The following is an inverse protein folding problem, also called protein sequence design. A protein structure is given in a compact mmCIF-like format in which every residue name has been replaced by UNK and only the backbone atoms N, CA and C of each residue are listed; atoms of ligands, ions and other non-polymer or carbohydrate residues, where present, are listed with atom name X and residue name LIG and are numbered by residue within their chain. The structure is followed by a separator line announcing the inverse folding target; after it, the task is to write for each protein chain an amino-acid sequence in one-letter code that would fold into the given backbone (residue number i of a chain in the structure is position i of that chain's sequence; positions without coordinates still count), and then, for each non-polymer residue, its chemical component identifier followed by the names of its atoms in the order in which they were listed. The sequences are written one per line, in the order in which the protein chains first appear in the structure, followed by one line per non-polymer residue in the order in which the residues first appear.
data_IF_974870826794
#
_entry.id   IF_974870826794
#
_cell.length_a   1.000
_cell.length_b   1.000
_cell.length_c   1.000
_cell.angle_alpha   90.00
_cell.angle_beta   90.00
_cell.angle_gamma   90.00
#
_symmetry.space_group_name_H-M   'P 1'
#
loop_
_entity.id
_entity.type
_entity.pdbx_description
1 polymer ?
#
# COMPACT_ATOMS: atom_id res chain seq x y z
N UNK A 1 -40.46 -0.64 -39.69
CA UNK A 1 -41.53 -1.00 -38.63
C UNK A 1 -42.09 -2.18 -38.84
N UNK A 2 -41.24 -3.99 -38.58
CA UNK A 2 -41.69 -4.79 -38.51
C UNK A 2 -42.62 -5.44 -37.94
N UNK A 3 -43.67 -5.15 -38.13
CA UNK A 3 -44.67 -5.83 -37.00
C UNK A 3 -44.89 -7.16 -37.56
N UNK A 4 -43.73 -7.91 -36.84
CA UNK A 4 -44.44 -9.79 -36.78
C UNK A 4 -45.98 -10.06 -36.19
N UNK A 5 -46.73 -10.01 -37.24
CA UNK A 5 -47.85 -10.92 -37.06
C UNK A 5 -47.91 -12.43 -36.59
N UNK A 6 -47.86 -12.30 -35.27
CA UNK A 6 -47.94 -13.93 -34.70
C UNK A 6 -49.50 -14.48 -34.62
N UNK A 7 -50.07 -14.95 -35.68
CA UNK A 7 -51.69 -15.57 -35.73
C UNK A 7 -51.34 -16.82 -34.54
N UNK A 8 -52.30 -16.08 -33.63
CA UNK A 8 -52.46 -17.01 -32.44
C UNK A 8 -53.81 -17.75 -32.64
N UNK A 9 -53.74 -19.82 -32.65
CA UNK A 9 -55.00 -20.41 -32.96
C UNK A 9 -55.85 -20.39 -32.00
N UNK A 10 -56.83 -19.52 -31.41
CA UNK A 10 -58.15 -19.48 -30.34
C UNK A 10 -58.50 -18.55 -30.64
N UNK A 11 -59.18 -18.39 -31.14
CA UNK A 11 -60.65 -17.54 -31.30
C UNK A 11 -61.65 -18.54 -32.21
N UNK A 12 -62.42 -19.41 -31.16
CA UNK A 12 -63.64 -20.68 -31.70
C UNK A 12 -63.98 -19.70 -32.55
N UNK A 13 -64.95 -20.48 -33.56
CA UNK A 13 -66.06 -19.99 -34.23
C UNK A 13 -67.16 -20.01 -33.42
N UNK A 14 -67.89 -19.56 -32.91
CA UNK A 14 -69.41 -19.88 -32.88
C UNK A 14 -70.44 -19.43 -33.43
N UNK A 15 -71.49 -20.61 -33.78
CA UNK A 15 -72.20 -20.63 -34.90
C UNK A 15 -73.19 -20.31 -33.90
N UNK A 16 -74.07 -19.25 -34.29
CA UNK A 16 -75.62 -18.99 -33.98
C UNK A 16 -76.69 -18.92 -35.03
N UNK A 17 -77.39 -20.14 -34.93
CA UNK A 17 -78.47 -20.51 -35.73
C UNK A 17 -79.82 -18.64 -35.56
N UNK A 18 -80.83 -18.98 -36.18
CA UNK A 18 -81.78 -17.76 -37.18
C UNK A 18 -82.40 -17.23 -35.50
N UNK A 19 -82.88 -16.22 -35.65
CA UNK A 19 -83.61 -15.21 -34.93
C UNK A 19 -83.32 -14.51 -33.37
N UNK A 20 -82.85 -13.84 -33.22
CA UNK A 20 -83.02 -12.67 -32.09
C UNK A 20 -82.05 -11.90 -32.69
N UNK A 21 -82.17 -10.46 -32.99
CA UNK A 21 -80.92 -9.50 -32.99
C UNK A 21 -80.49 -9.20 -31.45
N UNK A 22 -79.49 -10.13 -30.66
CA UNK A 22 -79.02 -9.78 -29.37
C UNK A 22 -77.62 -9.78 -30.18
N UNK A 23 -76.66 -8.42 -30.48
CA UNK A 23 -74.82 -8.06 -30.89
C UNK A 23 -74.81 -8.81 -29.45
N UNK A 24 -74.63 -10.15 -28.80
CA UNK A 24 -73.44 -10.70 -28.33
C UNK A 24 -72.25 -10.09 -28.92
N UNK A 25 -71.60 -8.80 -28.81
CA UNK A 25 -70.22 -8.37 -29.43
C UNK A 25 -69.74 -10.02 -28.55
N UNK A 26 -68.95 -10.70 -29.90
CA UNK A 26 -67.98 -11.59 -28.83
C UNK A 26 -67.00 -10.87 -28.18
N UNK A 27 -67.51 -11.69 -27.10
CA UNK A 27 -66.16 -10.95 -26.09
C UNK A 27 -64.84 -11.12 -26.31
N UNK A 28 -64.29 -10.62 -27.36
CA UNK A 28 -63.04 -10.72 -27.75
C UNK A 28 -62.49 -9.28 -26.96
N UNK A 29 -63.46 -8.46 -26.02
CA UNK A 29 -62.76 -7.84 -25.80
C UNK A 29 -61.73 -7.56 -24.53
N UNK A 30 -60.51 -6.71 -24.92
CA UNK A 30 -59.26 -7.13 -24.29
C UNK A 30 -58.51 -7.97 -24.34
N UNK A 31 -57.97 -7.95 -25.40
CA UNK A 31 -56.53 -8.20 -26.13
C UNK A 31 -55.39 -7.64 -25.38
N UNK A 32 -54.69 -8.08 -24.31
CA UNK A 32 -53.57 -7.37 -23.73
C UNK A 32 -52.48 -8.05 -24.97
N UNK A 33 -51.27 -7.19 -25.12
CA UNK A 33 -50.47 -7.40 -25.78
C UNK A 33 -49.01 -6.25 -25.25
N UNK A 34 -47.91 -6.88 -25.64
CA UNK A 34 -46.79 -6.37 -25.06
C UNK A 34 -46.43 -5.81 -26.62
N UNK A 35 -45.71 -4.01 -26.45
CA UNK A 35 -45.30 -3.27 -27.60
C UNK A 35 -43.99 -3.06 -26.99
N UNK A 36 -42.99 -3.04 -27.96
CA UNK A 36 -41.62 -2.51 -27.64
C UNK A 36 -41.66 -1.40 -28.71
N UNK A 37 -40.47 -0.51 -28.11
CA UNK A 37 -39.85 0.59 -28.99
C UNK A 37 -38.78 -0.19 -29.57
N UNK A 38 -38.25 0.57 -30.73
CA UNK A 38 -36.69 0.35 -31.34
C UNK A 38 -35.94 0.19 -29.93
N UNK A 39 -34.99 -0.37 -30.20
CA UNK A 39 -33.40 -0.35 -29.17
C UNK A 39 -32.94 0.74 -29.43
N UNK A 40 -32.15 1.29 -28.03
CA UNK A 40 -31.53 2.35 -27.71
C UNK A 40 -29.83 2.06 -28.65
N UNK A 41 -28.99 3.16 -28.78
CA UNK A 41 -27.84 2.89 -28.88
C UNK A 41 -27.05 1.98 -28.43
N UNK A 42 -26.26 1.65 -28.25
CA UNK A 42 -25.62 0.82 -27.40
C UNK A 42 -24.52 1.61 -26.14
N UNK A 43 -24.87 1.17 -25.23
CA UNK A 43 -24.07 2.66 -23.83
C UNK A 43 -22.50 2.35 -24.22
N UNK A 44 -22.27 1.99 -24.86
CA UNK A 44 -20.48 1.82 -24.84
C UNK A 44 -20.48 1.51 -26.81
N UNK A 45 -19.39 2.42 -27.09
CA UNK A 45 -18.96 2.07 -28.66
C UNK A 45 -17.86 1.32 -29.20
N UNK A 46 -16.99 0.97 -27.71
CA UNK A 46 -16.19 -0.54 -28.34
C UNK A 46 -16.46 -1.48 -27.07
N UNK A 47 -15.88 -2.76 -26.69
CA UNK A 47 -16.78 -3.57 -25.76
C UNK A 47 -17.76 -4.73 -25.77
N UNK A 48 -18.03 -4.93 -24.27
CA UNK A 48 -19.52 -5.26 -24.01
C UNK A 48 -20.33 -3.87 -23.65
N UNK A 49 -21.61 -3.63 -24.11
CA UNK A 49 -21.97 -2.58 -23.59
C UNK A 49 -23.53 -3.24 -23.25
N UNK A 50 -24.91 -2.69 -23.03
CA UNK A 50 -26.09 -2.42 -22.86
C UNK A 50 -27.00 -1.85 -24.14
N UNK A 51 -28.37 -2.06 -24.51
CA UNK A 51 -29.36 -1.21 -25.21
C UNK A 51 -30.00 -1.90 -24.18
N UNK A 52 -31.59 -0.71 -24.22
CA UNK A 52 -31.97 -0.45 -23.85
C UNK A 52 -33.22 -0.13 -24.47
N UNK A 53 -34.78 -1.13 -24.47
CA UNK A 53 -35.99 -0.69 -24.87
C UNK A 53 -36.94 -0.13 -24.35
N UNK A 54 -37.98 0.59 -24.60
CA UNK A 54 -39.37 0.64 -23.38
C UNK A 54 -39.92 -0.60 -24.31
N UNK A 55 -41.24 -1.10 -23.07
CA UNK A 55 -41.66 -2.23 -22.97
C UNK A 55 -43.25 -2.04 -22.31
N UNK A 56 -43.88 -2.13 -22.80
CA UNK A 56 -45.43 -1.30 -22.51
C UNK A 56 -46.34 -2.21 -22.70
N UNK A 57 -47.27 -2.27 -21.43
CA UNK A 57 -48.52 -3.34 -21.84
C UNK A 57 -49.38 -2.64 -22.65
N UNK A 58 -50.31 -2.71 -23.34
CA UNK A 58 -51.48 -2.15 -24.25
C UNK A 58 -52.39 -3.15 -24.01
N UNK A 59 -53.32 -2.34 -23.96
CA UNK A 59 -54.97 -2.83 -24.07
C UNK A 59 -55.66 -2.72 -25.06
N UNK A 60 -56.27 -3.29 -26.32
CA UNK A 60 -56.99 -2.75 -26.90
C UNK A 60 -58.81 -2.99 -26.28
N UNK A 61 -59.57 -0.93 -26.77
CA UNK A 61 -60.26 -0.83 -25.85
C UNK A 61 -61.41 -1.02 -26.90
N UNK A 62 -61.07 -0.68 -28.07
CA UNK A 62 -62.48 -0.97 -29.20
C UNK A 62 -61.59 -1.36 -30.19
N UNK A 63 -62.08 -1.57 -31.53
CA UNK A 63 -61.45 -1.52 -33.03
C UNK A 63 -60.51 -0.43 -33.26
N UNK A 64 -59.52 -0.27 -33.29
CA UNK A 64 -58.58 1.31 -33.43
C UNK A 64 -58.14 2.06 -32.50
N UNK A 65 -58.68 1.06 -31.01
CA UNK A 65 -58.45 2.13 -30.17
C UNK A 65 -57.94 1.47 -29.00
N UNK A 66 -56.27 2.03 -28.75
CA UNK A 66 -55.84 1.18 -27.97
C UNK A 66 -55.15 1.69 -26.77
N UNK A 67 -54.99 1.53 -25.63
CA UNK A 67 -54.27 2.31 -24.58
C UNK A 67 -53.33 1.80 -23.62
N UNK A 68 -51.78 2.17 -23.53
CA UNK A 68 -50.97 1.83 -22.94
C UNK A 68 -51.45 1.47 -20.94
N UNK A 69 -51.59 0.25 -20.50
CA UNK A 69 -51.77 0.06 -19.41
C UNK A 69 -50.42 -0.34 -18.03
N UNK A 70 -50.42 -0.86 -17.33
CA UNK A 70 -49.91 -1.50 -16.12
C UNK A 70 -49.42 -2.76 -16.31
N UNK A 71 -48.71 -3.13 -16.59
CA UNK A 71 -47.24 -4.62 -16.52
C UNK A 71 -47.94 -5.59 -15.94
N UNK A 72 -48.65 -5.24 -14.90
CA UNK A 72 -49.40 -6.74 -14.48
C UNK A 72 -50.71 -6.71 -14.92
N UNK A 73 -51.40 -5.98 -15.70
CA UNK A 73 -52.41 -6.67 -16.39
C UNK A 73 -51.99 -7.66 -17.88
N UNK A 74 -51.12 -7.42 -18.87
CA UNK A 74 -50.26 -8.22 -19.20
C UNK A 74 -50.24 -9.62 -18.45
N UNK A 75 -49.38 -9.12 -17.49
CA UNK A 75 -48.76 -10.62 -16.67
C UNK A 75 -49.82 -11.30 -16.24
N UNK A 76 -51.21 -10.78 -15.43
CA UNK A 76 -52.20 -11.87 -14.85
C UNK A 76 -52.77 -12.24 -16.09
N UNK A 77 -52.58 -12.23 -17.89
CA UNK A 77 -52.87 -12.97 -18.63
C UNK A 77 -51.52 -13.60 -19.08
N UNK A 78 -50.68 -14.31 -18.36
CA UNK A 78 -49.58 -15.09 -18.53
C UNK A 78 -48.50 -14.89 -19.80
N UNK A 79 -49.32 -13.26 -20.13
CA UNK A 79 -48.11 -12.92 -21.48
C UNK A 79 -46.77 -12.30 -21.18
N UNK A 80 -45.80 -13.51 -21.39
CA UNK A 80 -43.94 -13.02 -21.23
C UNK A 80 -43.79 -11.72 -22.01
N UNK A 81 -43.20 -10.99 -20.63
CA UNK A 81 -42.67 -9.69 -20.59
C UNK A 81 -41.17 -9.54 -21.33
N UNK A 82 -40.98 -9.17 -22.77
CA UNK A 82 -40.42 -8.70 -23.50
C UNK A 82 -38.93 -8.16 -22.36
N UNK A 83 -37.61 -8.75 -23.50
CA UNK A 83 -36.57 -8.34 -22.28
C UNK A 83 -36.55 -6.72 -22.52
N UNK A 84 -36.35 -5.37 -21.80
CA UNK A 84 -36.24 -4.63 -21.70
C UNK A 84 -34.23 -4.33 -21.98
N UNK A 85 -33.66 -4.92 -21.64
CA UNK A 85 -32.18 -4.69 -21.87
C UNK A 85 -31.81 -5.93 -22.66
N UNK A 86 -30.89 -5.85 -23.41
CA UNK A 86 -29.91 -6.52 -24.30
C UNK A 86 -28.58 -5.97 -23.97
N UNK A 87 -27.67 -7.05 -24.16
CA UNK A 87 -26.14 -7.10 -24.49
C UNK A 87 -25.89 -6.72 -25.49
N UNK A 88 -24.65 -5.50 -26.00
CA UNK A 88 -24.38 -5.49 -27.43
C UNK A 88 -23.04 -5.45 -27.27
N UNK A 89 -22.17 -5.81 -28.47
CA UNK A 89 -21.09 -6.01 -28.72
C UNK A 89 -20.32 -4.90 -29.22
N UNK A 90 -19.60 -4.14 -29.05
CA UNK A 90 -19.24 -3.11 -29.75
C UNK A 90 -17.85 -3.83 -30.76
N UNK A 91 -17.07 -2.59 -31.57
CA UNK A 91 -15.81 -3.44 -31.63
C UNK A 91 -14.81 -3.43 -30.09
N UNK A 92 -13.36 -4.52 -30.25
CA UNK A 92 -12.40 -3.68 -29.31
C UNK A 92 -11.84 -3.10 -28.48
N UNK A 93 -12.21 -2.45 -27.49
CA UNK A 93 -11.68 -1.58 -27.46
C UNK A 93 -9.88 -1.78 -27.17
N UNK A 94 -9.56 -0.46 -28.02
CA UNK A 94 -8.03 -0.33 -28.65
C UNK A 94 -7.26 -0.72 -27.15
N UNK A 95 -5.69 -0.49 -27.13
CA UNK A 95 -5.21 -0.78 -26.19
C UNK A 95 -5.47 0.57 -25.06
N UNK A 96 -5.08 -0.45 -23.55
CA UNK A 96 -4.73 0.40 -22.43
C UNK A 96 -4.44 -0.19 -21.63
N UNK A 97 -3.85 0.93 -20.42
CA UNK A 97 -2.51 0.84 -19.67
C UNK A 97 -3.66 -0.22 -18.99
N UNK A 98 -2.70 -1.75 -18.63
CA UNK A 98 -3.04 -2.60 -17.66
C UNK A 98 -1.90 -2.41 -16.03
N UNK A 99 -2.45 -3.06 -15.55
CA UNK A 99 -1.50 -3.01 -14.08
C UNK A 99 -1.55 -3.81 -13.55
N UNK A 100 0.15 -4.33 -13.09
CA UNK A 100 0.04 -5.18 -12.12
C UNK A 100 -0.55 -5.06 -10.97
N UNK A 101 -0.26 -5.87 -9.89
CA UNK A 101 -0.20 -5.93 -8.11
C UNK A 101 1.25 -5.54 -7.71
N UNK A 102 1.25 -4.66 -6.94
CA UNK A 102 2.31 -4.15 -6.39
C UNK A 102 3.23 -5.13 -5.90
N UNK A 103 4.44 -5.17 -6.01
CA UNK A 103 5.39 -6.10 -5.51
C UNK A 103 5.78 -5.66 -3.93
N UNK A 104 6.32 -6.84 -3.26
CA UNK A 104 7.04 -6.62 -1.54
C UNK A 104 7.88 -5.32 -2.01
N UNK A 105 8.02 -4.32 -0.94
CA UNK A 105 9.03 -3.90 -0.50
C UNK A 105 10.56 -3.97 -0.48
N UNK A 106 11.40 -3.42 -0.86
CA UNK A 106 12.40 -3.88 -1.87
C UNK A 106 13.69 -3.96 -0.22
N UNK A 107 13.03 -3.01 0.83
CA UNK A 107 13.84 -2.05 1.92
C UNK A 107 12.76 -3.27 3.11
N UNK A 108 13.42 -4.34 3.95
CA UNK A 108 13.63 -4.53 4.96
C UNK A 108 12.81 -4.04 6.31
N UNK A 109 13.95 -2.60 6.41
CA UNK A 109 13.90 -1.37 7.17
C UNK A 109 13.30 -0.50 6.35
N UNK A 110 12.87 0.89 7.56
CA UNK A 110 13.13 2.29 6.69
C UNK A 110 12.78 2.60 5.40
N UNK A 111 13.21 3.39 4.69
CA UNK A 111 12.19 3.65 3.40
C UNK A 111 12.81 3.07 2.54
N UNK A 112 11.39 2.17 1.26
CA UNK A 112 11.90 1.41 0.06
C UNK A 112 11.32 1.80 -1.02
N UNK A 113 11.11 1.41 -1.97
CA UNK A 113 10.55 1.13 -3.22
C UNK A 113 10.09 -0.31 -3.36
N UNK A 114 8.62 0.26 -3.78
CA UNK A 114 8.02 -1.41 -4.95
C UNK A 114 7.97 -0.81 -6.30
N UNK A 115 7.77 -1.83 -6.61
CA UNK A 115 7.68 -1.72 -8.45
C UNK A 115 6.43 -3.11 -8.61
N UNK A 116 5.57 -2.17 -9.85
CA UNK A 116 5.02 -3.12 -10.61
C UNK A 116 4.66 -3.23 -12.40
N UNK A 117 4.47 -3.69 -12.38
CA UNK A 117 4.18 -3.94 -14.08
C UNK A 117 2.81 -3.02 -14.70
N UNK A 118 2.97 -2.09 -15.50
CA UNK A 118 2.35 -1.02 -16.32
C UNK A 118 2.99 -1.46 -17.81
N UNK A 119 1.85 -2.52 -18.22
CA UNK A 119 1.78 -2.53 -19.58
C UNK A 119 0.96 -1.91 -20.84
N UNK A 120 0.79 -1.52 -22.05
CA UNK A 120 -0.30 -1.52 -23.19
C UNK A 120 -0.61 -2.69 -23.04
N UNK A 121 -1.75 -3.03 -23.36
CA UNK A 121 -2.83 -4.31 -23.28
C UNK A 121 -4.20 -3.84 -23.90
N UNK A 122 -4.37 -5.02 -24.63
CA UNK A 122 -5.90 -5.21 -25.61
C UNK A 122 -6.55 -6.76 -25.51
N UNK A 123 -7.61 -6.32 -26.72
CA UNK A 123 -7.73 -7.90 -26.34
C UNK A 123 -8.09 -7.56 -28.09
N UNK A 124 -7.23 -8.69 -28.77
CA UNK A 124 -7.35 -8.65 -30.45
C UNK A 124 -7.53 -9.80 -30.94
N UNK A 125 -8.73 -9.89 -31.90
CA UNK A 125 -9.85 -11.14 -31.91
C UNK A 125 -9.90 -11.98 -31.13
N UNK A 126 -10.26 -11.32 -29.99
CA UNK A 126 -10.67 -11.92 -28.35
C UNK A 126 -9.79 -12.71 -27.60
N UNK A 127 -8.38 -12.04 -28.02
CA UNK A 127 -7.43 -12.46 -27.12
C UNK A 127 -6.72 -11.56 -26.42
N UNK A 128 -5.96 -11.77 -25.55
CA UNK A 128 -5.26 -10.83 -24.86
C UNK A 128 -3.56 -10.63 -25.16
N UNK A 129 -3.20 -9.37 -25.69
CA UNK A 129 -2.30 -9.14 -26.38
C UNK A 129 -1.62 -7.95 -25.58
N UNK A 130 -0.42 -7.95 -25.59
CA UNK A 130 -0.12 -6.94 -25.35
C UNK A 130 0.61 -5.85 -26.78
N UNK A 131 0.78 -4.47 -26.61
CA UNK A 131 1.04 -3.53 -27.69
C UNK A 131 2.05 -2.65 -27.08
N UNK A 132 2.94 -2.16 -28.24
CA UNK A 132 3.86 -1.18 -27.91
C UNK A 132 3.32 0.14 -27.31
N UNK A 133 4.02 0.41 -25.96
CA UNK A 133 3.56 2.08 -25.19
C UNK A 133 3.12 3.02 -25.91
N UNK A 134 3.34 3.04 -27.01
CA UNK A 134 3.14 4.55 -27.88
C UNK A 134 1.91 4.14 -28.35
N UNK A 135 0.84 3.13 -28.28
CA UNK A 135 -0.38 2.39 -28.62
C UNK A 135 -1.56 2.71 -27.81
N UNK A 136 -0.92 3.38 -26.07
CA UNK A 136 -1.55 4.03 -25.25
C UNK A 136 -1.33 5.41 -25.21
N UNK A 137 -2.34 5.69 -24.59
CA UNK A 137 -2.16 7.69 -24.16
C UNK A 137 -1.05 7.39 -22.84
N UNK A 138 -0.13 8.11 -23.03
CA UNK A 138 1.34 8.43 -22.32
C UNK A 138 0.62 9.32 -21.12
N UNK A 139 -0.61 10.37 -21.76
CA UNK A 139 -0.63 11.24 -20.50
C UNK A 139 -1.32 11.04 -19.25
N UNK A 140 -1.73 9.60 -19.87
CA UNK A 140 -2.59 8.56 -18.88
C UNK A 140 -2.02 7.52 -17.86
N UNK A 141 -0.28 7.35 -18.34
CA UNK A 141 0.28 6.43 -17.58
C UNK A 141 0.53 5.95 -16.60
N UNK A 142 0.26 5.10 -16.03
CA UNK A 142 0.37 4.95 -14.58
C UNK A 142 1.64 4.93 -13.95
N UNK A 143 1.98 5.33 -12.77
CA UNK A 143 3.57 4.74 -12.17
C UNK A 143 4.09 3.43 -11.86
N UNK A 144 4.80 3.09 -12.73
CA UNK A 144 5.53 1.60 -12.28
C UNK A 144 6.22 1.55 -10.85
N UNK A 145 6.55 2.41 -10.28
CA UNK A 145 7.57 2.79 -8.95
C UNK A 145 6.21 3.53 -8.06
N UNK A 146 6.64 3.06 -6.71
CA UNK A 146 6.00 3.64 -5.64
C UNK A 146 6.78 3.84 -4.23
N UNK A 147 6.79 4.59 -3.62
CA UNK A 147 7.44 4.73 -2.11
C UNK A 147 6.84 3.82 -0.86
N UNK A 148 7.65 3.10 -0.45
CA UNK A 148 7.69 2.31 0.82
C UNK A 148 8.18 2.42 2.21
N UNK A 149 6.96 2.29 3.04
CA UNK A 149 7.85 2.49 4.39
C UNK A 149 7.55 0.52 5.39
N UNK A 150 8.70 0.69 5.58
CA UNK A 150 8.86 -0.46 6.51
C UNK A 150 9.35 -0.16 8.06
N UNK A 151 9.34 -0.63 9.22
CA UNK A 151 9.64 -0.44 10.58
C UNK A 151 11.12 0.52 10.43
N UNK A 152 11.71 1.12 11.26
CA UNK A 152 12.60 1.63 11.11
C UNK A 152 14.07 0.85 11.31
N UNK A 153 15.09 1.11 10.91
CA UNK A 153 16.30 0.54 10.98
C UNK A 153 17.31 0.41 12.24
N UNK A 154 17.54 -0.72 12.74
CA UNK A 154 18.35 -0.78 13.86
C UNK A 154 19.89 -0.42 13.58
N UNK A 155 20.11 0.95 14.34
CA UNK A 155 21.78 1.77 14.21
C UNK A 155 22.50 1.25 15.53
N UNK A 156 23.60 0.80 15.71
CA UNK A 156 24.42 1.09 16.52
C UNK A 156 24.79 2.72 16.82
N UNK A 157 24.74 2.93 17.99
CA UNK A 157 25.05 4.44 18.55
C UNK A 157 26.12 4.47 19.69
N UNK A 158 26.97 5.25 19.31
CA UNK A 158 28.24 5.44 20.62
C UNK A 158 28.43 7.18 21.12
N UNK A 159 28.47 7.47 22.38
CA UNK A 159 29.00 8.40 23.02
C UNK A 159 30.39 8.43 22.63
N UNK A 160 31.15 9.37 22.84
CA UNK A 160 32.15 10.21 22.79
C UNK A 160 33.23 9.00 23.70
N UNK A 161 34.69 8.98 23.88
CA UNK A 161 35.29 8.34 24.27
C UNK A 161 35.42 9.08 26.03
N UNK A 162 35.63 8.31 26.97
CA UNK A 162 35.73 8.99 28.65
C UNK A 162 37.46 9.54 28.40
N UNK A 163 37.47 10.00 29.94
CA UNK A 163 38.72 10.47 30.01
C UNK A 163 39.22 9.46 30.26
N UNK A 164 40.92 9.06 29.78
CA UNK A 164 41.79 8.07 30.11
C UNK A 164 41.99 8.00 31.59
N UNK A 165 42.01 6.47 31.76
CA UNK A 165 41.34 5.81 33.25
C UNK A 165 43.07 6.53 34.22
N UNK A 166 44.13 6.81 33.56
CA UNK A 166 45.38 7.22 34.19
C UNK A 166 45.38 8.35 33.40
N UNK A 167 46.46 8.95 34.22
CA UNK A 167 46.85 10.42 34.12
C UNK A 167 48.43 10.99 32.87
N UNK A 168 49.03 9.71 33.61
CA UNK A 168 49.79 9.11 32.71
C UNK A 168 50.40 7.90 32.18
N UNK A 169 50.85 7.48 31.22
CA UNK A 169 51.53 5.95 30.75
C UNK A 169 49.92 5.40 29.88
N UNK A 170 49.84 4.32 29.76
CA UNK A 170 48.97 3.44 29.04
C UNK A 170 47.83 2.99 30.03
N UNK A 171 46.88 4.06 29.70
CA UNK A 171 45.22 3.19 30.46
C UNK A 171 44.33 3.14 29.74
N UNK A 172 43.36 2.66 29.96
CA UNK A 172 41.87 2.59 29.16
C UNK A 172 40.74 3.76 28.94
N UNK A 173 40.29 4.12 28.21
CA UNK A 173 39.04 4.63 27.83
C UNK A 173 37.89 4.03 27.30
N UNK A 174 36.87 4.42 28.00
CA UNK A 174 35.52 3.56 27.98
C UNK A 174 34.27 4.50 27.22
N UNK A 175 33.38 3.70 26.25
CA UNK A 175 32.27 4.66 25.62
C UNK A 175 31.10 3.78 25.62
N UNK A 176 29.86 4.30 25.70
CA UNK A 176 29.06 3.70 25.72
C UNK A 176 28.25 3.27 24.15
N UNK A 177 27.91 1.88 24.18
CA UNK A 177 27.40 1.68 22.90
C UNK A 177 26.17 0.55 22.99
N UNK A 178 25.12 1.40 21.90
CA UNK A 178 23.74 1.06 22.21
C UNK A 178 22.93 0.94 20.94
N UNK A 179 22.39 -0.32 21.12
CA UNK A 179 21.52 -0.21 19.06
C UNK A 179 20.35 0.29 19.82
N UNK A 180 20.02 1.10 18.64
CA UNK A 180 18.41 1.51 18.74
C UNK A 180 17.46 1.55 17.45
N UNK A 181 16.29 1.15 17.50
CA UNK A 181 15.30 0.69 16.02
C UNK A 181 14.29 2.34 16.43
N UNK A 182 14.91 3.22 15.90
CA UNK A 182 14.35 4.51 15.96
C UNK A 182 14.81 5.17 16.77
N UNK A 183 13.65 5.43 17.38
CA UNK A 183 14.00 6.36 19.28
C UNK A 183 14.08 5.40 20.34
N UNK A 184 13.76 3.73 20.12
CA UNK A 184 13.76 2.80 21.15
C UNK A 184 15.07 2.17 21.22
N UNK A 185 15.51 1.81 22.33
CA UNK A 185 16.54 0.97 22.79
C UNK A 185 15.93 -0.07 22.79
N UNK A 186 16.98 -1.08 21.71
CA UNK A 186 16.91 -2.44 21.34
C UNK A 186 17.46 -3.30 22.33
N UNK A 187 16.33 -3.95 23.36
CA UNK A 187 17.06 -4.95 24.59
C UNK A 187 16.44 -6.25 24.07
N UNK A 188 15.64 -6.44 23.15
CA UNK A 188 15.30 -7.85 22.98
C UNK A 188 14.67 -7.86 21.29
N UNK A 189 15.10 -9.11 20.61
CA UNK A 189 14.71 -9.06 19.37
C UNK A 189 15.79 -8.98 18.18
N UNK A 190 15.67 -8.38 17.18
CA UNK A 190 16.43 -8.48 15.65
C UNK A 190 17.16 -7.35 15.83
N UNK A 191 18.35 -7.42 16.43
CA UNK A 191 19.73 -6.47 17.23
C UNK A 191 20.60 -6.01 16.03
N UNK A 192 20.56 -4.69 15.96
CA UNK A 192 21.66 -4.59 15.16
C UNK A 192 22.85 -5.75 15.22
N UNK A 193 23.51 -5.89 14.16
CA UNK A 193 24.10 -6.20 13.44
C UNK A 193 25.72 -6.51 14.07
N UNK A 194 25.98 -7.50 15.37
CA UNK A 194 27.45 -7.79 16.00
C UNK A 194 27.97 -8.04 15.47
N UNK A 195 28.41 -7.80 14.13
CA UNK A 195 29.58 -7.49 13.30
C UNK A 195 30.04 -6.78 13.05
N UNK A 196 29.57 -5.73 13.10
CA UNK A 196 29.68 -3.77 13.00
C UNK A 196 29.19 -3.36 14.13
N UNK A 197 29.55 -4.08 15.02
CA UNK A 197 29.35 -3.46 16.43
C UNK A 197 30.40 -2.56 17.08
N UNK A 198 30.35 -1.47 17.28
CA UNK A 198 31.87 -0.48 17.94
C UNK A 198 32.43 -1.03 19.51
N UNK A 199 33.41 -1.02 19.16
CA UNK A 199 34.42 -1.29 20.98
C UNK A 199 33.70 -0.55 21.94
N UNK A 200 33.74 -0.97 22.43
CA UNK A 200 33.10 0.00 23.79
C UNK A 200 34.25 0.29 24.75
N UNK A 201 35.56 0.13 24.22
CA UNK A 201 36.68 0.06 25.30
C UNK A 201 37.71 0.22 24.15
N UNK A 202 38.82 0.91 24.40
CA UNK A 202 39.91 1.20 23.83
C UNK A 202 41.60 1.65 24.55
N UNK A 203 42.21 1.34 24.31
CA UNK A 203 44.01 1.51 24.97
C UNK A 203 44.08 3.18 24.83
N UNK A 204 44.10 4.25 25.52
CA UNK A 204 44.92 5.79 25.88
C UNK A 204 46.22 5.45 26.45
N UNK A 205 47.36 6.15 25.69
CA UNK A 205 48.34 6.47 25.97
C UNK A 205 48.54 8.24 26.34
N UNK A 206 49.04 8.57 27.57
CA UNK A 206 49.52 9.69 28.00
C UNK A 206 50.84 10.04 28.44
N UNK A 207 51.24 10.85 27.97
CA UNK A 207 52.32 11.07 28.83
C UNK A 207 52.71 10.33 29.55
N UNK A 208 54.25 9.79 29.56
CA UNK A 208 54.77 8.75 30.36
C UNK A 208 55.02 9.46 31.83
N UNK A 209 54.55 8.60 33.16
CA UNK A 209 54.73 8.90 34.63
C UNK A 209 55.95 9.23 34.91
N UNK A 210 55.83 10.00 35.57
CA UNK A 210 56.85 10.97 36.41
C UNK A 210 57.87 9.53 36.93
N UNK A 211 59.07 9.41 36.86
CA UNK A 211 59.74 8.63 37.47
C UNK A 211 60.12 8.86 38.79
N UNK A 212 59.88 10.06 38.91
CA UNK A 212 60.65 11.26 40.19
C UNK A 212 59.16 10.83 41.17
N UNK A 213 59.45 10.47 42.57
CA UNK A 213 58.44 10.29 42.94
C UNK A 213 58.06 12.21 43.94
N UNK A 214 57.13 12.71 44.09
CA UNK A 214 56.96 13.96 44.91
C UNK A 214 56.97 13.98 46.39
N UNK A 215 57.55 14.86 46.98
CA UNK A 215 57.41 14.65 48.47
C UNK A 215 56.02 14.89 49.31
N UNK A 216 56.32 13.85 50.34
CA UNK A 216 54.60 13.61 50.66
C UNK A 216 54.01 15.06 51.06
N UNK A 217 52.61 15.39 50.38
CA UNK A 217 52.37 16.43 51.55
C UNK A 217 52.16 16.65 52.78
N UNK A 218 52.03 15.57 53.61
CA UNK A 218 51.78 15.68 55.50
C UNK A 218 53.08 15.84 55.87
N UNK A 219 54.59 15.31 55.30
CA UNK A 219 55.82 15.63 55.20
C UNK A 219 56.53 17.06 55.46
N UNK A 220 57.04 17.31 56.38
CA UNK A 220 57.64 18.84 56.85
C UNK A 220 59.36 18.32 56.20
N UNK A 221 59.57 18.39 55.37
CA UNK A 221 60.66 17.90 54.28
C UNK A 221 61.64 19.09 54.75
N UNK A 222 61.10 20.49 55.07
CA UNK A 222 62.08 21.46 55.05
C UNK A 222 62.97 20.97 56.56
N UNK A 223 62.10 20.74 57.78
CA UNK A 223 62.55 20.00 59.05
C UNK A 223 63.51 18.93 58.76
N UNK A 224 63.73 17.91 58.01
CA UNK A 224 63.90 17.12 57.29
C UNK A 224 65.24 16.93 56.93
N UNK A 225 65.19 18.38 56.33
CA UNK A 225 66.71 18.99 55.69
C UNK A 225 67.51 19.49 57.14
N UNK A 226 66.91 20.13 57.30
CA UNK A 226 67.96 21.06 58.39
C UNK A 226 67.84 20.49 59.46
N UNK A 227 67.60 19.17 59.95
CA UNK A 227 67.89 17.82 60.86
C UNK A 227 68.62 16.95 60.53
N UNK A 228 69.13 17.10 59.35
CA UNK A 228 69.68 15.53 58.65
C UNK A 228 69.24 14.39 58.21
N UNK A 229 67.68 14.32 58.98
CA UNK A 229 66.88 13.26 58.54
C UNK A 229 67.06 12.55 57.66
N UNK A 230 67.49 13.01 56.45
CA UNK A 230 67.30 12.19 55.32
C UNK A 230 68.11 10.80 54.68
N UNK A 231 68.96 10.73 55.76
CA UNK A 231 69.79 9.16 55.88
C UNK A 231 68.76 8.07 56.57
N UNK A 232 67.87 8.68 57.03
CA UNK A 232 66.86 7.63 57.68
C UNK A 232 65.86 6.84 56.46
N UNK A 233 65.48 6.01 56.64
CA UNK A 233 64.68 5.60 55.11
C UNK A 233 63.16 6.03 55.30
N UNK A 234 62.62 6.24 56.10
CA UNK A 234 61.42 6.72 56.68
C UNK A 234 60.99 7.89 55.84
N UNK A 235 61.85 9.16 56.62
CA UNK A 235 62.27 10.57 56.09
C UNK A 235 62.03 10.48 54.54
N UNK A 236 63.42 9.85 54.14
CA UNK A 236 64.35 10.21 52.82
C UNK A 236 62.91 9.25 51.93
N UNK A 237 62.23 8.30 51.91
CA UNK A 237 60.48 8.14 51.59
C UNK A 237 59.54 9.29 51.69
N UNK A 238 59.60 9.96 52.37
CA UNK A 238 58.43 10.94 52.71
C UNK A 238 59.10 12.23 52.08
N UNK A 239 60.28 12.00 52.17
CA UNK A 239 61.14 14.12 51.24
C UNK A 239 61.90 12.95 50.23
N UNK A 240 61.28 12.21 49.23
CA UNK A 240 62.03 11.95 48.03
C UNK A 240 62.55 12.41 47.06
N UNK A 241 62.13 13.93 46.86
CA UNK A 241 62.09 14.88 45.80
C UNK A 241 63.37 15.80 46.42
N UNK A 242 63.03 16.15 47.81
CA UNK A 242 64.12 17.23 48.75
C UNK A 242 65.35 16.55 49.41
N UNK A 243 65.12 14.99 49.33
CA UNK A 243 66.51 14.13 50.14
C UNK A 243 67.29 13.78 48.84
N UNK A 244 66.47 14.12 47.66
CA UNK A 244 67.36 13.65 46.33
C UNK A 244 68.46 15.30 46.14
N UNK A 245 67.77 16.32 45.99
CA UNK A 245 68.19 17.62 45.27
C UNK A 245 69.70 17.64 46.15
N UNK A 246 70.83 17.97 44.93
CA UNK A 246 71.86 18.37 45.74
C UNK A 246 72.18 19.91 46.64
N UNK A 247 72.55 19.48 47.52
CA UNK A 247 73.09 20.93 48.13
C UNK A 247 73.40 22.11 47.83
N UNK A 248 73.40 23.07 47.94
CA UNK A 248 74.11 24.34 47.42
C UNK A 248 74.85 24.13 48.39
#
# INVERSE_FOLDING_TARGET
MTAHQIAYPSCQRVYISLKTLIITTPHCCFLFRWETSGWSACSRTCGEGVQYRTVRCWKMLSPGLDSSVYDSLCLSHDLHKPASRKVCHGQSCGPQWEVSEWSECNATCGRGVRQRQVVCAGLEGGVFKEFPDSSCDQSNKPQNSSSCFQRPCSKWFTTSWSQCSKTCGRGVQVREVKCYQGEELVTRGQSCDSALKPEAKQSCEIQSCPTEAPDKPTANCALVLKVKLCSHWYYRKACCQSCKAPRP
#
